data_IF_002804661389
#
_entry.id   IF_002804661389
#
_cell.length_a   1.000
_cell.length_b   1.000
_cell.length_c   1.000
_cell.angle_alpha   90.00
_cell.angle_beta   90.00
_cell.angle_gamma   90.00
#
_symmetry.space_group_name_H-M   'P 1'
#
loop_
_entity.id
_entity.type
_entity.pdbx_description
1 polymer ?
#
# COMPACT_ATOMS: atom_id res chain seq x y z
N UNK A 1 5.48 16.17 -6.75
CA UNK A 1 4.30 15.67 -6.06
C UNK A 1 5.09 15.15 -5.02
N UNK A 2 4.73 15.43 -3.58
CA UNK A 2 4.86 14.37 -2.27
C UNK A 2 3.91 13.70 -2.25
N UNK A 3 3.86 12.74 -3.31
CA UNK A 3 2.33 11.75 -2.45
C UNK A 3 1.99 11.19 -0.85
N UNK A 4 1.64 11.94 -0.20
CA UNK A 4 1.27 11.80 0.82
C UNK A 4 0.49 10.21 0.72
N UNK A 5 1.55 9.39 2.09
CA UNK A 5 0.76 8.06 2.19
C UNK A 5 0.13 7.55 3.12
N UNK A 6 -1.19 8.37 2.88
CA UNK A 6 -2.32 8.35 3.82
C UNK A 6 -2.63 6.93 3.79
N UNK A 7 -3.84 6.71 5.36
CA UNK A 7 -4.24 5.54 5.56
C UNK A 7 -4.99 4.91 3.83
N UNK A 8 -5.77 6.18 3.61
CA UNK A 8 -6.66 5.98 1.93
C UNK A 8 -6.04 5.26 0.81
N UNK A 9 -4.42 6.43 0.71
CA UNK A 9 -4.20 5.71 -0.43
C UNK A 9 -3.48 4.53 -0.27
N UNK A 10 -2.77 4.23 0.59
CA UNK A 10 -2.57 2.59 1.32
C UNK A 10 -3.39 1.70 1.01
N UNK A 11 -4.90 1.91 1.12
CA UNK A 11 -5.38 1.18 1.14
C UNK A 11 -6.34 0.81 -0.29
N UNK A 12 -6.34 1.79 -0.92
CA UNK A 12 -6.86 2.01 -2.42
C UNK A 12 -5.32 1.26 -3.41
N UNK A 13 -4.19 1.82 -2.91
CA UNK A 13 -3.14 0.61 -3.69
C UNK A 13 -3.04 -1.01 -3.84
N UNK A 14 -3.75 -1.10 -1.98
CA UNK A 14 -3.45 -2.61 -1.77
C UNK A 14 -4.72 -3.03 -2.72
N UNK A 15 -6.02 -2.74 -3.18
CA UNK A 15 -7.09 -3.06 -3.36
C UNK A 15 -6.65 -3.21 -5.26
N UNK A 16 -6.01 -2.27 -5.76
CA UNK A 16 -5.32 -2.40 -7.18
C UNK A 16 -4.69 -3.38 -7.24
N UNK A 17 -3.86 -3.94 -6.43
CA UNK A 17 -2.48 -4.78 -5.94
C UNK A 17 -3.23 -6.23 -6.49
N UNK A 18 -4.64 -6.64 -5.76
CA UNK A 18 -5.28 -7.61 -5.84
C UNK A 18 -6.36 -7.35 -6.83
N UNK A 19 -6.38 -6.13 -7.67
CA UNK A 19 -7.74 -6.05 -8.86
C UNK A 19 -6.60 -6.78 -9.96
N UNK A 20 -5.16 -6.48 -10.31
CA UNK A 20 -4.63 -6.27 -11.23
C UNK A 20 -4.01 -7.90 -11.20
N UNK A 21 -3.76 -8.21 -10.05
CA UNK A 21 -2.90 -9.98 -9.64
C UNK A 21 -4.03 -10.93 -10.16
N UNK A 22 -5.74 -10.55 -9.74
CA UNK A 22 -6.62 -11.33 -10.52
C UNK A 22 -6.87 -11.45 -11.85
N UNK A 23 -6.41 -10.30 -12.22
CA UNK A 23 -6.33 -10.16 -14.09
C UNK A 23 -5.04 -10.88 -14.67
N UNK A 24 -4.07 -11.63 -14.41
CA UNK A 24 -3.13 -11.93 -14.46
C UNK A 24 -3.06 -13.75 -14.48
N UNK A 25 -2.72 -13.93 -15.86
CA UNK A 25 -2.41 -15.37 -16.33
C UNK A 25 -1.53 -15.68 -15.87
N UNK A 26 -0.34 -15.21 -15.59
CA UNK A 26 0.69 -15.60 -15.03
C UNK A 26 0.91 -14.82 -13.75
N UNK A 27 1.67 -16.23 -13.18
CA UNK A 27 1.54 -16.91 -12.11
C UNK A 27 2.55 -16.16 -11.29
N UNK A 28 3.79 -15.32 -12.20
CA UNK A 28 5.21 -14.85 -11.59
C UNK A 28 4.24 -12.87 -11.29
N UNK A 29 3.83 -12.45 -12.46
CA UNK A 29 3.31 -11.38 -12.44
C UNK A 29 1.98 -11.52 -11.36
N UNK A 30 0.98 -12.28 -10.72
CA UNK A 30 0.54 -12.20 -10.04
C UNK A 30 1.27 -12.42 -8.66
N UNK A 31 2.10 -13.25 -8.27
CA UNK A 31 2.86 -13.12 -7.47
C UNK A 31 3.45 -11.61 -7.21
N UNK A 32 4.07 -10.88 -7.72
CA UNK A 32 4.68 -9.85 -7.76
C UNK A 32 3.42 -8.81 -7.10
N UNK A 33 2.56 -9.00 -7.95
CA UNK A 33 1.59 -7.67 -7.13
C UNK A 33 0.93 -8.44 -5.66
N UNK A 34 0.53 -9.89 -5.50
CA UNK A 34 0.40 -10.02 -4.21
C UNK A 34 1.41 -9.92 -3.32
N UNK A 35 2.77 -9.76 -3.30
CA UNK A 35 3.88 -9.42 -2.69
C UNK A 35 4.00 -8.41 -2.33
N UNK A 36 3.84 -6.64 -3.27
CA UNK A 36 3.32 -5.54 -3.16
C UNK A 36 2.42 -5.32 -2.74
N UNK A 37 1.08 -5.86 -2.25
CA UNK A 37 -0.09 -5.67 -1.43
C UNK A 37 0.47 -6.08 -0.11
N UNK A 38 1.28 -7.24 0.05
CA UNK A 38 1.63 -7.71 1.50
C UNK A 38 2.54 -6.30 1.80
N UNK A 39 3.51 -5.75 1.27
CA UNK A 39 4.34 -4.62 1.71
C UNK A 39 3.30 -3.50 2.23
N UNK A 40 2.56 -3.34 1.21
CA UNK A 40 1.49 -1.72 1.51
C UNK A 40 0.77 -2.32 2.67
N UNK A 41 0.11 -3.35 3.22
CA UNK A 41 -0.30 -3.87 4.51
C UNK A 41 0.57 -3.49 5.64
N UNK A 42 1.63 -3.86 5.67
CA UNK A 42 3.00 -4.22 6.75
C UNK A 42 2.75 -2.38 7.08
N UNK A 43 3.08 -1.66 5.97
CA UNK A 43 3.22 -0.18 6.15
C UNK A 43 1.63 0.79 6.46
N UNK A 44 0.40 0.04 5.77
CA UNK A 44 -0.62 0.35 6.59
C UNK A 44 -0.96 0.57 7.80
N UNK A 45 -0.58 -1.10 8.85
CA UNK A 45 -0.20 -1.67 10.30
C UNK A 45 0.77 -0.78 11.15
N UNK A 46 1.89 -0.79 10.21
CA UNK A 46 2.65 0.39 11.23
C UNK A 46 2.39 1.82 11.59
N UNK A 47 1.68 2.17 10.25
CA UNK A 47 1.00 3.41 10.36
C UNK A 47 -0.23 3.71 11.59
N UNK A 48 -0.79 2.64 12.20
CA UNK A 48 -2.30 2.49 12.70
C UNK A 48 -1.17 2.34 14.01
N UNK A 49 -0.21 2.02 14.05
CA UNK A 49 0.49 1.59 15.60
C UNK A 49 1.35 2.46 16.12
N UNK A 50 1.49 3.35 14.78
CA UNK A 50 2.24 4.68 15.57
C UNK A 50 1.64 5.96 14.71
N UNK A 51 0.42 6.28 15.35
CA UNK A 51 0.11 7.56 15.00
C UNK A 51 0.83 8.94 14.94
N UNK A 52 1.92 8.92 15.20
CA UNK A 52 2.31 9.78 16.10
C UNK A 52 2.97 10.93 14.46
N UNK A 53 3.44 10.17 13.44
CA UNK A 53 4.70 10.90 12.48
C UNK A 53 3.92 11.47 11.49
N UNK A 54 2.91 11.73 11.08
CA UNK A 54 2.21 12.21 10.66
C UNK A 54 2.11 13.81 9.73
N UNK A 55 1.66 14.34 11.11
CA UNK A 55 0.82 15.56 11.58
C UNK A 55 1.85 17.02 11.74
N UNK A 56 2.99 16.49 11.41
CA UNK A 56 4.32 17.61 12.00
C UNK A 56 5.83 17.11 11.43
N UNK A 57 5.71 18.00 10.17
CA UNK A 57 6.62 18.83 9.40
C UNK A 57 6.15 20.32 9.56
N UNK A 58 6.82 21.57 10.05
CA UNK A 58 6.40 22.45 9.36
C UNK A 58 6.77 23.27 8.03
N UNK A 59 6.40 24.11 7.05
CA UNK A 59 6.44 24.60 6.12
C UNK A 59 8.39 25.35 6.34
#
# INVERSE_FOLDING_TARGET
>A
MRLQMTREFLLRRIDRCYLIAAGHRRPEKRTLHLELARHYRKILNALIEYPVMARALPA
#
